data_IF_117044252857
#
_entry.id   IF_117044252857
#
_cell.length_a   1.000
_cell.length_b   1.000
_cell.length_c   1.000
_cell.angle_alpha   90.00
_cell.angle_beta   90.00
_cell.angle_gamma   90.00
#
_symmetry.space_group_name_H-M   'P 1'
#
loop_
_entity.id
_entity.type
_entity.pdbx_description
1 polymer ?
#
# COMPACT_ATOMS: atom_id res chain seq x y z
N UNK A 1 19.54 -3.54 11.71
CA UNK A 1 19.34 -2.58 10.40
C UNK A 1 19.71 -1.43 10.87
N UNK A 2 21.14 -1.16 9.36
CA UNK A 2 22.03 -0.23 9.15
C UNK A 2 21.36 1.17 9.08
N UNK A 3 22.28 2.65 9.57
CA UNK A 3 21.55 3.54 9.24
C UNK A 3 21.07 3.75 7.64
N UNK A 4 22.13 3.38 7.10
CA UNK A 4 22.14 3.38 5.78
C UNK A 4 20.93 2.52 4.95
N UNK A 5 20.75 1.95 5.81
CA UNK A 5 20.08 0.81 5.39
C UNK A 5 18.54 1.25 5.71
N UNK A 6 18.00 1.67 6.75
CA UNK A 6 17.24 2.67 7.39
C UNK A 6 16.85 3.48 6.14
N UNK A 7 17.77 4.68 5.97
CA UNK A 7 17.29 5.44 4.97
C UNK A 7 17.38 5.33 3.47
N UNK A 8 17.70 4.51 3.31
CA UNK A 8 17.10 3.64 1.54
C UNK A 8 15.73 2.89 1.58
N UNK A 9 15.52 2.32 2.83
CA UNK A 9 14.53 2.14 2.61
C UNK A 9 12.82 3.05 3.01
N UNK A 10 13.35 4.11 3.73
CA UNK A 10 12.41 5.19 4.18
C UNK A 10 12.22 6.33 2.46
N UNK A 11 13.53 6.40 1.45
CA UNK A 11 13.78 7.20 0.75
C UNK A 11 12.83 6.18 -0.46
N UNK A 12 13.04 4.85 -0.71
CA UNK A 12 12.08 4.31 -1.30
C UNK A 12 10.70 4.25 -1.28
N UNK A 13 10.44 3.33 -0.12
CA UNK A 13 8.99 3.12 0.45
C UNK A 13 8.01 4.14 0.83
N UNK A 14 8.51 5.39 1.25
CA UNK A 14 7.78 6.65 1.74
C UNK A 14 7.98 7.91 0.86
N UNK A 15 9.64 8.00 1.20
CA UNK A 15 9.87 9.68 0.30
C UNK A 15 9.55 9.46 -0.84
N UNK A 16 9.47 8.57 -1.61
CA UNK A 16 9.37 8.39 -3.66
C UNK A 16 7.90 8.73 -3.57
N UNK A 17 7.04 8.45 -2.68
CA UNK A 17 5.34 8.38 -2.77
C UNK A 17 5.08 9.89 -2.78
N UNK A 18 5.77 10.52 -1.43
CA UNK A 18 5.54 11.65 -1.68
C UNK A 18 5.89 12.66 -2.36
N UNK A 19 7.17 12.52 -3.49
CA UNK A 19 8.09 13.24 -4.47
C UNK A 19 6.72 13.22 -5.85
N UNK A 20 6.49 11.75 -6.30
CA UNK A 20 5.72 11.35 -6.86
C UNK A 20 3.90 12.21 -6.72
N UNK A 21 3.69 11.79 -5.55
CA UNK A 21 2.68 12.60 -5.84
C UNK A 21 2.58 14.03 -5.94
N UNK A 22 3.52 15.07 -5.31
CA UNK A 22 3.93 16.27 -5.25
C UNK A 22 4.01 16.47 -6.63
N UNK A 23 4.63 15.82 -7.68
CA UNK A 23 5.02 15.73 -8.88
C UNK A 23 4.05 16.07 -9.99
N UNK A 24 2.80 15.46 -9.27
CA UNK A 24 1.31 15.21 -10.44
C UNK A 24 0.10 15.73 -9.67
N UNK A 25 0.19 16.53 -7.99
CA UNK A 25 -1.12 17.11 -7.70
C UNK A 25 -1.25 18.37 -8.65
N UNK A 26 -0.33 19.32 -8.99
CA UNK A 26 -0.72 20.39 -9.47
C UNK A 26 -1.66 20.77 -10.74
N UNK A 27 -1.10 19.37 -11.13
CA UNK A 27 -1.94 19.04 -12.21
C UNK A 27 -3.28 18.92 -12.04
N UNK A 28 -3.65 17.79 -10.91
CA UNK A 28 -4.89 17.28 -10.64
C UNK A 28 -5.64 18.11 -10.19
N UNK A 29 -5.13 19.32 -9.36
CA UNK A 29 -5.68 20.37 -9.25
C UNK A 29 -6.32 21.10 -9.98
N UNK A 30 -5.45 21.64 -11.10
CA UNK A 30 -5.41 22.07 -12.08
C UNK A 30 -7.13 21.77 -13.01
N UNK A 31 -7.38 20.44 -13.07
CA UNK A 31 -8.10 19.58 -13.96
C UNK A 31 -9.11 18.95 -12.99
N UNK A 32 -9.23 19.43 -11.68
CA UNK A 32 -10.29 18.95 -10.70
C UNK A 32 -10.45 17.51 -11.23
N UNK A 33 -9.30 17.28 -11.15
CA UNK A 33 -9.39 15.09 -11.52
C UNK A 33 -8.31 14.67 -10.85
N UNK A 34 -8.74 13.54 -10.36
CA UNK A 34 -7.28 12.74 -10.08
C UNK A 34 -7.55 11.28 -8.60
N UNK A 35 -6.59 10.61 -9.10
CA UNK A 35 -6.40 9.55 -8.49
C UNK A 35 -5.35 9.15 -8.35
N UNK A 36 -5.10 9.18 -6.48
CA UNK A 36 -3.37 8.56 -6.23
C UNK A 36 -3.82 7.44 -5.21
N UNK A 37 -3.34 6.32 -5.93
CA UNK A 37 -2.91 4.90 -5.10
C UNK A 37 -2.09 4.42 -4.81
N UNK A 38 -1.59 5.03 -3.05
CA UNK A 38 -0.62 4.11 -2.79
C UNK A 38 -0.51 2.56 -2.44
N UNK A 39 0.70 1.68 -3.05
CA UNK A 39 0.96 0.33 -2.22
C UNK A 39 1.47 0.08 -1.28
N UNK A 40 1.00 -0.35 0.00
CA UNK A 40 0.97 -0.18 1.02
C UNK A 40 1.92 -1.62 1.53
N UNK A 41 1.20 -1.98 2.43
CA UNK A 41 1.79 -3.77 3.15
C UNK A 41 0.53 -4.02 4.42
N UNK A 42 0.53 -5.10 4.35
CA UNK A 42 -0.12 -5.67 5.73
C UNK A 42 0.86 -5.19 7.31
N UNK A 43 2.49 -4.89 6.76
CA UNK A 43 3.10 -4.41 7.44
C UNK A 43 3.17 -3.01 8.02
N UNK A 44 2.76 -2.43 7.60
CA UNK A 44 2.46 -1.24 7.76
C UNK A 44 1.35 -0.79 8.87
N UNK A 45 0.82 -1.85 9.12
CA UNK A 45 0.04 -1.76 10.10
C UNK A 45 0.03 -2.80 11.55
N UNK A 46 0.75 -3.94 11.31
CA UNK A 46 1.12 -4.90 11.90
C UNK A 46 2.49 -5.06 12.68
N UNK A 47 3.05 -4.59 11.93
CA UNK A 47 4.72 -4.60 12.00
C UNK A 47 5.55 -5.95 11.54
N UNK A 48 6.30 -6.34 11.55
CA UNK A 48 7.17 -7.45 11.83
C UNK A 48 8.38 -7.08 12.23
N UNK A 49 9.16 -8.07 12.69
CA UNK A 49 10.44 -8.66 13.32
C UNK A 49 11.44 -7.96 12.21
N UNK A 50 12.76 -8.22 12.26
CA UNK A 50 13.44 -7.14 11.62
C UNK A 50 13.40 -6.60 10.51
N UNK A 51 11.70 -5.98 10.32
CA UNK A 51 11.60 -5.22 9.04
C UNK A 51 10.65 -3.44 9.97
N UNK A 52 11.57 -3.01 11.07
CA UNK A 52 11.25 -1.82 11.44
C UNK A 52 11.45 -0.49 10.64
N UNK A 53 12.26 -0.60 9.71
CA UNK A 53 11.92 0.54 8.47
C UNK A 53 10.74 0.74 7.95
N UNK A 54 11.04 -0.98 7.42
CA UNK A 54 9.90 -1.08 6.07
C UNK A 54 8.58 -1.14 6.62
N UNK A 55 8.10 -1.17 8.16
CA UNK A 55 6.97 -1.16 8.63
C UNK A 55 6.80 0.34 8.99
N UNK A 56 7.61 1.24 9.20
CA UNK A 56 8.03 2.88 9.71
C UNK A 56 7.30 3.11 8.28
N UNK A 57 8.06 2.92 7.38
CA UNK A 57 7.93 3.53 5.89
C UNK A 57 6.49 2.87 5.08
N UNK A 58 6.16 2.09 5.87
CA UNK A 58 4.19 1.50 5.43
C UNK A 58 3.33 2.29 6.16
N UNK A 59 3.86 1.98 7.72
CA UNK A 59 2.49 2.94 8.31
C UNK A 59 2.83 4.38 7.51
N UNK A 60 4.19 4.90 7.46
CA UNK A 60 3.92 6.26 7.42
C UNK A 60 3.52 6.98 5.60
N UNK A 61 3.48 6.19 4.79
CA UNK A 61 2.44 5.83 3.72
C UNK A 61 1.27 5.75 4.16
N UNK A 62 0.70 5.00 5.00
CA UNK A 62 -1.10 5.23 5.50
C UNK A 62 -1.48 6.57 5.93
N UNK A 63 -0.28 7.27 6.84
CA UNK A 63 -0.82 8.74 6.95
C UNK A 63 -0.90 9.59 6.29
N UNK A 64 0.55 9.43 5.25
CA UNK A 64 0.51 10.18 3.47
C UNK A 64 -0.84 10.24 3.21
N UNK A 65 -1.09 8.88 2.99
CA UNK A 65 -2.32 8.92 2.21
C UNK A 65 -3.55 9.99 2.82
N UNK A 66 -3.27 9.80 4.02
CA UNK A 66 -4.82 10.43 4.61
C UNK A 66 -4.79 12.18 5.09
N UNK A 67 -3.43 12.70 5.04
CA UNK A 67 -3.24 13.51 4.72
C UNK A 67 -3.57 14.40 3.64
N UNK A 68 -2.80 13.95 2.70
CA UNK A 68 -3.47 13.85 1.22
C UNK A 68 -4.63 14.25 1.14
N UNK A 69 -5.54 12.79 0.78
CA UNK A 69 -6.53 12.62 1.07
C UNK A 69 -7.52 14.35 1.96
N UNK A 70 -7.13 14.68 2.57
CA UNK A 70 -7.91 16.10 3.01
C UNK A 70 -7.90 16.48 2.39
N UNK A 71 -6.45 16.95 2.26
CA UNK A 71 -6.24 18.50 1.48
C UNK A 71 -6.61 18.49 -0.10
N UNK A 72 -6.72 17.72 -0.67
CA UNK A 72 -6.99 17.55 -2.38
C UNK A 72 -8.82 17.32 -2.52
N UNK A 73 -8.93 16.72 -1.45
CA UNK A 73 -10.99 15.97 -1.48
C UNK A 73 -11.65 16.63 -2.19
N UNK A 74 -11.59 18.31 -2.36
CA UNK A 74 -12.48 19.54 -2.11
C UNK A 74 -12.38 19.39 -3.76
N UNK A 75 -11.03 18.97 -4.61
CA UNK A 75 -11.00 19.23 -5.97
C UNK A 75 -11.14 17.72 -6.71
N UNK A 76 -12.12 17.17 -6.07
CA UNK A 76 -12.43 15.58 -6.73
C UNK A 76 -11.17 14.80 -7.09
N UNK A 77 -10.37 14.62 -6.49
CA UNK A 77 -9.01 13.87 -6.21
C UNK A 77 -9.23 13.30 -5.04
N UNK A 78 -9.00 11.64 -5.22
CA UNK A 78 -9.14 10.86 -4.31
C UNK A 78 -7.82 10.34 -4.47
N UNK A 79 -7.16 10.03 -2.98
CA UNK A 79 -6.06 9.28 -2.54
C UNK A 79 -5.99 7.89 -1.81
N UNK A 80 -5.88 7.26 -1.79
CA UNK A 80 -6.02 6.10 -1.05
C UNK A 80 -4.87 4.70 -0.90
N UNK A 81 -4.83 4.01 -0.41
CA UNK A 81 -3.73 2.96 -0.03
C UNK A 81 -3.92 1.34 -0.41
N UNK A 82 -3.44 0.66 -0.89
CA UNK A 82 -3.77 -0.80 -0.87
C UNK A 82 -3.03 -1.46 -0.15
N UNK A 83 -3.34 -2.39 0.85
CA UNK A 83 -2.77 -2.70 1.97
C UNK A 83 -2.43 -4.39 1.73
N UNK A 84 -1.77 -5.20 0.57
CA UNK A 84 -1.55 -6.38 0.49
C UNK A 84 -0.91 -7.11 1.51
N UNK A 85 -0.98 -8.40 1.84
CA UNK A 85 -1.01 -9.71 2.40
C UNK A 85 0.02 -9.85 1.14
N UNK A 86 0.24 -11.28 1.70
CA UNK A 86 1.64 -11.79 1.01
C UNK A 86 1.02 -12.47 -0.79
N UNK A 87 1.50 -11.61 -1.44
CA UNK A 87 1.18 -12.09 -3.37
C UNK A 87 2.75 -12.80 -3.89
N UNK A 88 1.74 -13.70 -4.29
CA UNK A 88 3.24 -14.91 -5.22
C UNK A 88 3.43 -13.99 -6.61
N UNK A 89 4.62 -13.32 -5.96
CA UNK A 89 5.63 -12.83 -7.60
C UNK A 89 6.81 -13.21 -7.28
N UNK A 90 7.91 -12.93 -8.26
CA UNK A 90 8.81 -13.84 -8.36
C UNK A 90 9.51 -13.29 -7.20
N UNK A 91 9.80 -12.39 -6.18
CA UNK A 91 10.30 -12.43 -5.25
C UNK A 91 9.85 -12.82 -4.23
N UNK A 92 8.87 -14.09 -4.26
CA UNK A 92 8.30 -15.10 -3.07
C UNK A 92 8.29 -16.64 -3.61
N UNK A 93 9.04 -16.78 -4.59
CA UNK A 93 9.40 -17.62 -5.48
C UNK A 93 10.37 -18.90 -4.65
N UNK A 94 11.13 -18.35 -4.03
CA UNK A 94 12.71 -19.05 -3.25
C UNK A 94 12.13 -19.11 -1.71
N UNK A 95 10.74 -18.96 -1.27
CA UNK A 95 10.54 -19.08 0.21
C UNK A 95 10.48 -20.55 0.35
N UNK A 96 11.31 -21.01 1.29
CA UNK A 96 10.73 -22.56 1.44
C UNK A 96 9.74 -22.95 1.87
N UNK A 97 9.75 -24.64 1.54
CA UNK A 97 8.08 -24.95 1.79
C UNK A 97 7.75 -24.68 3.02
N UNK A 98 8.45 -25.12 4.48
CA UNK A 98 8.09 -24.67 5.90
C UNK A 98 7.26 -23.76 6.09
N UNK A 99 8.28 -22.46 5.27
CA UNK A 99 7.87 -21.22 5.97
C UNK A 99 6.67 -20.34 4.84
N UNK A 100 6.49 -21.24 3.56
CA UNK A 100 5.20 -21.03 2.64
C UNK A 100 3.89 -21.84 3.95
N UNK A 101 4.36 -22.67 3.96
CA UNK A 101 3.08 -23.74 5.18
C UNK A 101 2.70 -22.60 6.35
N UNK A 102 3.75 -22.20 6.93
CA UNK A 102 3.48 -21.58 8.55
C UNK A 102 2.71 -19.91 7.60
N UNK A 103 3.06 -19.28 6.90
CA UNK A 103 2.17 -18.09 6.17
C UNK A 103 1.09 -18.21 5.80
N UNK A 104 0.89 -19.37 4.98
CA UNK A 104 -0.54 -19.94 4.35
C UNK A 104 -1.44 -20.04 5.74
N UNK A 105 -1.05 -20.33 7.05
CA UNK A 105 -1.88 -21.11 8.42
C UNK A 105 -2.38 -19.89 8.88
N UNK A 106 -1.81 -18.51 8.56
CA UNK A 106 -2.24 -17.14 8.73
C UNK A 106 -3.01 -16.72 8.06
N UNK A 107 -2.99 -16.89 6.59
CA UNK A 107 -3.89 -16.44 6.23
C UNK A 107 -5.55 -17.39 6.11
N UNK A 108 -6.68 -16.17 6.30
CA UNK A 108 -7.69 -17.49 6.58
C UNK A 108 -8.40 -17.88 5.12
N UNK A 109 -8.17 -16.90 4.13
CA UNK A 109 -8.12 -17.55 2.60
C UNK A 109 -7.43 -19.31 2.28
N UNK A 110 -6.33 -19.21 3.33
CA UNK A 110 -5.80 -20.45 2.73
C UNK A 110 -4.88 -20.48 1.41
N UNK A 111 -4.60 -19.39 1.01
CA UNK A 111 -3.66 -18.92 -0.45
C UNK A 111 -3.19 -17.49 0.04
N UNK A 112 -1.63 -17.46 -0.91
CA UNK A 112 -1.60 -16.54 -1.49
C UNK A 112 -2.10 -15.58 -2.35
N UNK A 113 -2.02 -14.36 -2.08
CA UNK A 113 -2.85 -13.30 -3.43
C UNK A 113 -1.89 -13.46 -4.39
N UNK A 114 -2.42 -12.96 -5.52
CA UNK A 114 -1.76 -12.85 -7.09
C UNK A 114 -1.98 -11.39 -7.44
N UNK A 115 -1.12 -11.17 -8.01
CA UNK A 115 -0.59 -9.77 -8.92
C UNK A 115 -2.35 -9.28 -9.39
N UNK A 116 -2.98 -9.91 -9.38
CA UNK A 116 -4.38 -9.25 -10.52
C UNK A 116 -5.56 -9.29 -9.15
N UNK A 117 -5.50 -9.92 -8.13
CA UNK A 117 -6.32 -9.49 -6.57
C UNK A 117 -5.81 -7.75 -6.49
N UNK A 118 -4.64 -7.17 -6.30
CA UNK A 118 -4.13 -6.04 -5.91
C UNK A 118 -4.58 -5.14 -7.22
N UNK A 119 -4.23 -5.58 -8.46
CA UNK A 119 -5.01 -4.94 -10.05
C UNK A 119 -6.60 -4.93 -10.11
N UNK A 120 -7.31 -5.29 -9.68
CA UNK A 120 -8.31 -5.41 -9.28
C UNK A 120 -9.03 -4.39 -8.54
N UNK A 121 -8.44 -4.35 -7.31
CA UNK A 121 -8.26 -3.38 -6.59
C UNK A 121 -8.14 -1.55 -6.95
N UNK A 122 -6.96 -2.09 -7.57
CA UNK A 122 -6.45 -0.25 -7.89
C UNK A 122 -7.54 0.15 -9.06
N UNK A 123 -7.87 -1.00 -10.14
CA UNK A 123 -8.53 -0.26 -11.15
C UNK A 123 -9.79 0.04 -10.11
N UNK A 124 -10.45 -0.50 -9.69
CA UNK A 124 -11.65 -0.12 -8.73
C UNK A 124 -11.72 1.01 -8.05
N UNK A 125 -10.51 1.56 -7.61
CA UNK A 125 -10.13 2.93 -6.52
C UNK A 125 -9.80 4.14 -7.69
N UNK A 126 -9.12 3.30 -9.41
CA UNK A 126 -9.27 4.57 -10.06
C UNK A 126 -10.58 4.76 -10.62
N UNK A 127 -11.13 4.70 -11.08
CA UNK A 127 -12.89 4.19 -11.44
C UNK A 127 -13.24 4.93 -11.29
N UNK A 128 -14.81 5.46 -11.78
CA UNK A 128 -15.96 5.83 -11.40
C UNK A 128 -16.68 5.29 -10.26
N UNK A 129 -16.13 4.06 -10.20
CA UNK A 129 -16.72 3.50 -8.93
C UNK A 129 -15.80 3.81 -7.43
N UNK A 130 -14.99 4.10 -7.64
CA UNK A 130 -14.13 4.55 -6.44
C UNK A 130 -14.18 6.01 -5.98
N UNK A 131 -15.41 6.68 -6.63
CA UNK A 131 -15.00 8.28 -6.46
C UNK A 131 -15.70 8.96 -5.25
N UNK A 132 -16.03 8.20 -4.66
CA UNK A 132 -16.23 8.36 -2.93
C UNK A 132 -15.88 7.83 -2.04
N UNK A 133 -14.24 7.67 -2.34
CA UNK A 133 -13.56 6.81 -1.52
C UNK A 133 -12.28 7.05 -1.59
N UNK A 134 -11.97 7.76 -0.44
CA UNK A 134 -10.82 8.74 -0.13
C UNK A 134 -9.91 8.25 0.88
N UNK A 135 -8.58 8.60 1.60
CA UNK A 135 -7.87 8.62 2.57
C UNK A 135 -8.26 7.06 3.57
N UNK A 136 -8.68 5.70 2.67
CA UNK A 136 -8.93 4.42 2.92
C UNK A 136 -7.66 4.06 2.80
N UNK A 137 -7.13 2.89 3.85
CA UNK A 137 -6.49 1.68 3.32
C UNK A 137 -7.35 0.41 3.31
N UNK A 138 -7.04 -0.05 1.73
CA UNK A 138 -7.68 -1.35 1.63
C UNK A 138 -7.05 -2.57 1.49
N UNK A 139 -7.83 -3.29 2.67
CA UNK A 139 -7.30 -4.61 2.82
C UNK A 139 -7.02 -5.99 1.99
N UNK A 140 -6.17 -5.89 1.28
CA UNK A 140 -6.46 -7.07 0.22
C UNK A 140 -5.31 -8.32 0.60
N UNK A 141 -5.44 -8.78 1.60
CA UNK A 141 -4.61 -9.47 2.70
C UNK A 141 -5.13 -11.16 2.67
N UNK A 142 -6.17 -11.48 1.87
CA UNK A 142 -6.71 -12.76 2.30
C UNK A 142 -7.40 -13.18 3.86
N UNK A 143 -7.66 -11.79 4.53
CA UNK A 143 -7.98 -11.76 6.09
C UNK A 143 -6.74 -12.22 6.99
N UNK A 144 -5.57 -11.98 6.71
CA UNK A 144 -4.66 -12.53 7.36
C UNK A 144 -4.27 -10.77 8.65
N UNK A 145 -4.71 -9.96 7.88
CA UNK A 145 -4.91 -8.97 9.19
C UNK A 145 -6.72 -8.13 8.71
N UNK A 146 -7.12 -7.99 9.53
CA UNK A 146 -8.52 -7.42 10.00
C UNK A 146 -8.68 -6.40 10.74
N UNK A 147 -8.81 -4.70 10.05
CA UNK A 147 -8.57 -3.70 10.81
C UNK A 147 -9.86 -2.82 10.66
#
# INVERSE_FOLDING_TARGET
IKEEEWEKVIAINLSSAFYLSKAVIGSMLKNRHGRIINIGSVQGSTGAPGHSHYSAAKAGLIGLTKSLAQEVGSRNITVNAISPGYVSTDMTKDIDEDMNQALLEQIPLKRFGKPIDIAKTAIYLASSSGSYITGETINVNGGMNML
#
